data_IF_089017663644
#
_entry.id   IF_089017663644
#
_cell.length_a   1.000
_cell.length_b   1.000
_cell.length_c   1.000
_cell.angle_alpha   90.00
_cell.angle_beta   90.00
_cell.angle_gamma   90.00
#
_symmetry.space_group_name_H-M   'P 1'
#
loop_
_entity.id
_entity.type
_entity.pdbx_description
1 polymer ?
#
# COMPACT_ATOMS: atom_id res chain seq x y z
N UNK A 1 3.19 6.01 -52.57
CA UNK A 1 1.14 6.22 -52.67
C UNK A 1 1.22 6.31 -51.11
N UNK A 2 1.79 5.07 -50.18
CA UNK A 2 1.21 5.01 -48.19
C UNK A 2 1.86 6.49 -47.81
N UNK A 3 3.61 6.73 -48.52
CA UNK A 3 3.97 7.27 -47.58
C UNK A 3 3.95 8.75 -47.73
N UNK A 4 3.58 9.34 -49.03
CA UNK A 4 2.40 10.58 -49.21
C UNK A 4 1.49 11.10 -48.66
N UNK A 5 1.20 10.11 -48.60
CA UNK A 5 -0.59 10.39 -47.66
C UNK A 5 -0.34 10.55 -46.45
N UNK A 6 1.00 9.65 -45.59
CA UNK A 6 1.15 9.40 -44.16
C UNK A 6 2.14 11.54 -44.00
N UNK A 7 2.62 11.47 -44.89
CA UNK A 7 3.67 12.95 -45.06
C UNK A 7 2.55 13.98 -45.17
N UNK A 8 1.64 13.94 -45.88
CA UNK A 8 0.44 15.18 -45.74
C UNK A 8 -0.25 14.99 -44.81
N UNK A 9 -0.72 13.95 -44.35
CA UNK A 9 -1.40 14.02 -42.69
C UNK A 9 -0.67 14.31 -41.70
N UNK A 10 0.63 14.44 -41.67
CA UNK A 10 1.40 14.81 -40.67
C UNK A 10 1.83 16.52 -40.74
N UNK A 11 1.79 16.82 -41.72
CA UNK A 11 2.08 18.09 -42.28
C UNK A 11 1.15 19.22 -42.26
N UNK A 12 -0.44 18.54 -41.98
CA UNK A 12 -1.73 19.14 -41.82
C UNK A 12 -1.85 18.63 -40.43
N UNK A 13 -1.39 17.95 -39.91
CA UNK A 13 -1.24 18.40 -38.19
C UNK A 13 -0.22 19.59 -37.85
N UNK A 14 1.02 19.38 -38.12
CA UNK A 14 1.49 20.10 -37.95
C UNK A 14 1.40 22.24 -38.36
N UNK A 15 0.79 21.93 -39.43
CA UNK A 15 0.01 23.52 -39.78
C UNK A 15 -0.97 23.45 -38.63
N UNK A 16 -1.66 22.90 -38.06
CA UNK A 16 -2.79 22.54 -37.05
C UNK A 16 -2.38 23.28 -35.47
N UNK A 17 -0.78 22.84 -35.78
CA UNK A 17 -0.42 23.22 -33.70
C UNK A 17 0.26 24.60 -34.15
N UNK A 18 0.70 24.56 -34.95
CA UNK A 18 1.87 26.22 -35.35
C UNK A 18 0.50 27.04 -35.18
N UNK A 19 -0.87 26.93 -35.78
CA UNK A 19 -2.28 28.20 -35.61
C UNK A 19 -2.62 27.74 -33.88
N UNK A 20 -2.54 26.69 -33.87
CA UNK A 20 -3.07 26.91 -32.11
C UNK A 20 -2.37 27.72 -31.05
N UNK A 21 -0.91 27.30 -31.49
CA UNK A 21 0.15 28.08 -30.82
C UNK A 21 -0.09 29.79 -31.00
N UNK A 22 0.20 30.35 -32.46
CA UNK A 22 -0.60 31.70 -32.59
C UNK A 22 -1.76 31.93 -31.74
N UNK A 23 -2.72 31.09 -31.79
CA UNK A 23 -3.67 32.10 -31.35
C UNK A 23 -3.87 31.66 -29.60
N UNK A 24 -3.05 30.87 -29.36
CA UNK A 24 -2.55 31.05 -27.60
C UNK A 24 -1.33 32.26 -27.49
N UNK A 25 -0.58 32.29 -28.52
CA UNK A 25 0.34 33.67 -27.66
C UNK A 25 -0.52 34.55 -28.10
N UNK A 26 -1.28 34.85 -29.33
CA UNK A 26 -2.18 36.36 -29.17
C UNK A 26 -3.16 36.39 -28.26
N UNK A 27 -4.12 35.51 -27.56
CA UNK A 27 -4.51 35.04 -26.20
C UNK A 27 -3.32 35.65 -24.98
N UNK A 28 -2.47 35.22 -25.26
CA UNK A 28 -1.90 35.97 -24.14
C UNK A 28 -1.00 37.52 -24.27
N UNK A 29 -1.01 37.85 -25.47
CA UNK A 29 -0.72 39.07 -25.74
C UNK A 29 -1.65 40.27 -25.56
N UNK A 30 -3.01 39.75 -26.20
CA UNK A 30 -4.04 40.44 -25.70
C UNK A 30 -4.06 40.31 -24.46
N UNK A 31 -4.23 39.98 -23.28
CA UNK A 31 -4.69 39.97 -21.82
C UNK A 31 -4.94 40.96 -21.20
N UNK A 32 -5.73 41.58 -20.84
CA UNK A 32 -5.49 42.61 -20.05
C UNK A 32 -5.68 42.40 -18.48
N UNK A 33 -5.71 41.34 -17.89
CA UNK A 33 -6.34 40.80 -16.99
C UNK A 33 -5.40 39.70 -15.98
N UNK A 34 -4.28 40.09 -15.54
CA UNK A 34 -3.35 39.38 -14.66
C UNK A 34 -3.60 38.18 -14.01
N UNK A 35 -5.07 38.28 -13.74
CA UNK A 35 -5.34 36.62 -13.21
C UNK A 35 -5.42 35.28 -13.96
N UNK A 36 -5.67 35.53 -15.71
CA UNK A 36 -5.78 34.90 -16.29
C UNK A 36 -4.45 34.34 -16.68
N UNK A 37 -3.18 34.83 -16.62
CA UNK A 37 -2.29 35.06 -16.79
C UNK A 37 -1.73 33.70 -16.77
N UNK A 38 -1.66 33.09 -15.44
CA UNK A 38 -1.13 31.38 -15.07
C UNK A 38 -1.70 30.43 -16.48
N UNK A 39 -3.27 30.47 -16.17
CA UNK A 39 -3.55 29.80 -17.58
C UNK A 39 -3.17 29.95 -18.65
N UNK A 40 -3.37 30.93 -19.38
CA UNK A 40 -2.58 31.24 -20.54
C UNK A 40 -0.90 30.89 -21.12
N UNK A 41 -0.24 31.06 -20.04
CA UNK A 41 0.97 30.73 -20.10
C UNK A 41 1.39 28.90 -20.10
N UNK A 42 0.00 28.41 -19.78
CA UNK A 42 0.03 26.75 -19.20
C UNK A 42 -0.42 26.50 -20.84
N UNK A 43 -1.28 26.97 -21.48
CA UNK A 43 -2.13 26.81 -22.76
C UNK A 43 -1.51 26.70 -23.89
N UNK A 44 -0.41 28.00 -23.88
CA UNK A 44 0.88 28.23 -24.99
C UNK A 44 1.79 27.65 -24.87
N UNK A 45 1.72 26.74 -23.42
CA UNK A 45 2.81 25.90 -22.96
C UNK A 45 2.52 24.34 -23.50
N UNK A 46 1.51 23.99 -23.86
CA UNK A 46 0.75 22.86 -24.61
C UNK A 46 0.68 22.66 -25.54
N UNK A 47 0.21 24.00 -25.84
CA UNK A 47 0.24 24.50 -27.92
C UNK A 47 1.40 24.41 -28.51
N UNK A 48 2.78 24.32 -27.48
CA UNK A 48 4.04 24.76 -27.68
C UNK A 48 4.68 23.28 -28.37
N UNK A 49 4.27 22.68 -27.06
CA UNK A 49 4.54 20.99 -26.69
C UNK A 49 4.04 20.58 -28.56
N UNK A 50 2.67 20.62 -28.39
CA UNK A 50 1.89 19.89 -29.46
C UNK A 50 2.61 19.89 -30.75
N UNK A 51 3.28 21.36 -31.33
CA UNK A 51 4.27 21.99 -32.24
C UNK A 51 5.07 21.12 -32.54
N UNK A 52 5.93 21.12 -31.36
CA UNK A 52 7.59 20.31 -31.64
C UNK A 52 7.23 18.62 -31.62
N UNK A 53 6.03 18.11 -31.01
CA UNK A 53 6.15 16.63 -31.29
C UNK A 53 5.21 16.62 -32.72
N UNK A 54 4.32 17.13 -33.27
CA UNK A 54 3.95 17.31 -34.73
C UNK A 54 5.30 17.80 -35.82
N UNK A 55 6.55 18.54 -35.28
CA UNK A 55 7.12 18.75 -36.05
C UNK A 55 8.31 17.75 -35.97
N UNK A 56 8.59 17.38 -34.60
CA UNK A 56 9.55 16.19 -34.92
C UNK A 56 9.09 14.76 -35.74
N UNK A 57 7.62 14.56 -35.69
CA UNK A 57 7.15 13.44 -36.38
C UNK A 57 6.67 13.69 -37.87
N UNK A 58 7.20 14.87 -38.64
CA UNK A 58 7.48 15.48 -40.04
C UNK A 58 8.56 15.26 -40.64
N UNK A 59 9.68 15.59 -39.62
CA UNK A 59 11.14 15.43 -39.53
C UNK A 59 11.62 14.10 -39.98
N UNK A 60 11.13 13.33 -38.89
CA UNK A 60 11.14 11.97 -38.96
C UNK A 60 11.09 11.03 -40.40
N UNK A 61 9.12 11.60 -40.95
CA UNK A 61 9.04 11.13 -42.04
C UNK A 61 10.05 11.66 -43.28
N UNK A 62 10.56 13.08 -42.93
CA UNK A 62 11.18 13.10 -44.07
C UNK A 62 12.47 12.50 -44.70
N UNK A 63 13.47 12.71 -43.03
CA UNK A 63 14.83 11.89 -42.79
C UNK A 63 14.64 10.08 -43.48
N UNK A 64 13.93 9.39 -43.06
CA UNK A 64 13.38 8.23 -43.00
C UNK A 64 11.86 7.64 -43.46
N UNK A 65 12.23 7.69 -45.00
CA UNK A 65 10.98 7.25 -46.08
C UNK A 65 10.78 6.08 -46.23
N UNK A 66 11.49 5.04 -45.47
CA UNK A 66 11.50 3.43 -45.92
C UNK A 66 11.24 2.52 -44.51
N UNK A 67 12.00 3.28 -43.40
CA UNK A 67 12.53 2.56 -41.77
C UNK A 67 11.87 2.30 -41.14
N UNK A 68 11.40 1.33 -40.38
CA UNK A 68 10.93 0.49 -39.37
C UNK A 68 10.42 1.35 -37.80
N UNK A 69 9.77 0.62 -37.04
CA UNK A 69 8.47 0.67 -36.38
C UNK A 69 9.52 1.57 -34.67
N UNK A 70 10.67 0.43 -34.50
CA UNK A 70 11.31 0.26 -32.96
C UNK A 70 12.16 1.42 -32.97
N UNK A 71 12.24 2.05 -33.91
CA UNK A 71 13.16 3.62 -33.82
C UNK A 71 12.17 5.10 -33.54
N UNK A 72 11.15 4.71 -33.30
CA UNK A 72 10.43 5.98 -33.22
C UNK A 72 9.63 6.37 -31.77
N UNK A 73 10.07 5.40 -30.95
CA UNK A 73 9.79 5.94 -29.41
C UNK A 73 10.87 6.48 -29.20
N UNK A 74 12.18 6.40 -28.90
CA UNK A 74 12.85 7.01 -28.38
C UNK A 74 13.05 8.33 -28.72
N UNK A 75 13.05 8.92 -29.81
CA UNK A 75 13.34 9.73 -30.20
C UNK A 75 11.93 11.41 -29.86
N UNK A 76 11.00 10.33 -30.25
CA UNK A 76 9.93 10.84 -29.16
C UNK A 76 9.71 11.52 -27.76
N UNK A 77 10.52 10.39 -26.88
CA UNK A 77 10.52 10.74 -26.02
C UNK A 77 12.20 11.67 -25.14
N UNK A 78 13.00 11.48 -26.23
CA UNK A 78 14.05 12.97 -25.95
C UNK A 78 13.33 14.03 -26.10
N UNK A 79 12.40 14.28 -27.18
CA UNK A 79 11.77 15.43 -27.31
C UNK A 79 10.71 16.19 -26.63
N UNK A 80 10.24 14.86 -25.81
CA UNK A 80 9.00 15.33 -24.65
C UNK A 80 10.09 15.52 -23.37
N UNK A 81 11.41 14.85 -22.93
CA UNK A 81 12.29 15.11 -22.09
C UNK A 81 12.70 16.62 -22.39
N UNK A 82 12.68 17.13 -23.20
CA UNK A 82 13.27 18.39 -23.64
C UNK A 82 11.85 19.33 -23.10
N UNK A 83 11.38 19.73 -23.77
CA UNK A 83 9.71 19.96 -23.72
C UNK A 83 9.32 20.27 -22.08
N UNK A 84 9.37 19.15 -21.72
CA UNK A 84 9.19 19.00 -19.99
C UNK A 84 10.31 19.81 -18.99
N UNK A 85 11.48 19.65 -19.69
CA UNK A 85 12.20 20.78 -19.26
C UNK A 85 12.20 22.26 -19.13
N UNK A 86 12.23 22.47 -20.30
CA UNK A 86 11.70 24.07 -20.76
C UNK A 86 10.50 24.34 -19.76
N UNK A 87 9.57 23.38 -19.69
CA UNK A 87 8.56 23.74 -18.68
C UNK A 87 8.72 24.39 -17.25
N UNK A 88 9.47 23.13 -16.58
CA UNK A 88 10.08 23.06 -15.28
C UNK A 88 10.95 24.79 -15.38
N UNK A 89 11.60 25.50 -16.13
CA UNK A 89 12.68 26.36 -16.15
C UNK A 89 11.82 27.59 -16.36
N UNK A 90 10.56 27.36 -16.81
CA UNK A 90 9.90 28.47 -16.67
C UNK A 90 8.67 28.84 -15.71
N UNK A 91 8.83 27.57 -15.03
CA UNK A 91 7.96 27.70 -14.01
C UNK A 91 9.00 28.30 -12.65
N UNK A 92 10.28 27.88 -12.55
CA UNK A 92 11.30 28.17 -11.37
C UNK A 92 11.30 29.85 -11.30
N UNK A 93 11.19 30.52 -12.62
CA UNK A 93 11.27 31.91 -12.79
C UNK A 93 10.23 32.32 -12.31
N UNK A 94 8.61 31.49 -12.14
CA UNK A 94 7.50 32.66 -11.98
C UNK A 94 7.72 32.02 -10.18
N UNK A 95 8.49 31.54 -9.19
CA UNK A 95 8.46 31.23 -7.96
C UNK A 95 8.83 32.43 -7.23
N UNK A 96 9.72 33.15 -8.09
CA UNK A 96 10.75 34.03 -7.19
C UNK A 96 9.87 34.77 -6.99
N UNK A 97 8.88 35.70 -7.48
CA UNK A 97 8.08 36.76 -7.33
C UNK A 97 6.73 36.60 -6.41
N UNK A 98 6.85 35.38 -5.50
CA UNK A 98 4.81 35.40 -4.69
C UNK A 98 5.55 34.84 -3.49
N UNK A 99 6.38 35.71 -2.56
CA UNK A 99 6.26 35.79 -1.65
C UNK A 99 6.13 37.02 -0.98
N UNK A 100 4.33 37.05 -1.09
CA UNK A 100 3.91 37.97 -0.22
C UNK A 100 2.16 38.01 -0.31
N UNK A 101 1.59 37.78 0.81
CA UNK A 101 0.20 37.84 1.00
C UNK A 101 -0.91 36.41 0.88
N UNK A 102 -1.50 36.69 2.40
CA UNK A 102 -2.62 34.83 2.51
C UNK A 102 -3.74 35.68 2.19
N UNK A 103 -4.59 34.84 1.98
CA UNK A 103 -6.32 34.65 2.54
C UNK A 103 -7.20 35.69 1.47
N UNK A 104 -8.14 35.20 0.43
CA UNK A 104 -9.58 35.20 0.46
C UNK A 104 -10.26 34.25 -0.56
N UNK A 105 -10.88 34.09 -0.03
CA UNK A 105 -12.01 32.83 -0.90
C UNK A 105 -13.00 33.52 -1.61
N UNK A 106 -13.67 33.30 -3.06
CA UNK A 106 -14.91 32.67 -3.21
C UNK A 106 -15.05 31.86 -4.51
N UNK A 107 -15.57 30.94 -4.64
CA UNK A 107 -16.11 30.33 -5.63
C UNK A 107 -17.25 30.82 -6.21
N UNK A 108 -16.79 31.32 -7.71
CA UNK A 108 -17.99 30.87 -8.21
C UNK A 108 -17.97 30.32 -9.96
N UNK A 109 -18.68 29.07 -10.17
CA UNK A 109 -19.19 28.26 -11.05
C UNK A 109 -19.43 29.24 -12.25
N UNK A 110 -18.52 28.21 -13.26
CA UNK A 110 -19.22 28.36 -14.89
C UNK A 110 -19.19 26.67 -15.57
N UNK A 111 -20.61 26.42 -15.99
CA UNK A 111 -20.85 24.68 -16.36
C UNK A 111 -20.66 24.60 -17.79
N UNK A 112 -20.19 23.57 -18.01
CA UNK A 112 -20.63 23.26 -19.87
C UNK A 112 -19.84 22.66 -20.17
N UNK A 113 -19.35 21.39 -21.26
CA UNK A 113 -20.23 19.97 -20.79
C UNK A 113 -19.57 19.17 -21.64
N UNK A 114 -19.28 17.62 -21.17
CA UNK A 114 -19.70 16.84 -22.04
C UNK A 114 -19.86 15.51 -21.50
N UNK A 115 -21.00 14.90 -21.66
CA UNK A 115 -21.31 13.37 -21.82
C UNK A 115 -21.31 12.33 -21.05
N UNK A 116 -22.40 12.26 -20.83
CA UNK A 116 -23.47 11.80 -19.76
C UNK A 116 -22.83 9.97 -19.38
N UNK A 117 -22.31 9.69 -18.58
CA UNK A 117 -22.47 8.62 -17.84
C UNK A 117 -22.75 8.72 -16.71
N UNK A 118 -24.12 8.87 -15.95
CA UNK A 118 -24.76 9.42 -14.75
C UNK A 118 -24.85 7.74 -14.13
N UNK A 119 -23.34 8.13 -12.96
CA UNK A 119 -23.15 7.17 -11.64
C UNK A 119 -24.54 6.93 -11.20
N UNK A 120 -24.76 5.75 -10.89
CA UNK A 120 -26.33 5.54 -9.81
C UNK A 120 -26.63 6.48 -8.79
N UNK A 121 -27.48 6.78 -8.16
CA UNK A 121 -27.63 7.85 -7.27
C UNK A 121 -26.97 7.58 -5.97
N UNK A 122 -27.53 6.14 -5.53
CA UNK A 122 -26.82 5.34 -4.53
C UNK A 122 -25.15 5.77 -4.44
N UNK A 123 -24.75 5.15 -5.64
CA UNK A 123 -22.89 5.79 -5.36
C UNK A 123 -22.82 7.08 -5.55
N UNK A 124 -23.64 8.08 -5.46
CA UNK A 124 -23.32 9.34 -5.50
C UNK A 124 -23.27 9.91 -4.31
N UNK A 125 -24.27 9.24 -3.37
CA UNK A 125 -25.07 9.82 -1.36
C UNK A 125 -23.42 9.20 -0.86
N UNK A 126 -23.44 7.66 -1.47
CA UNK A 126 -22.00 7.12 -0.99
C UNK A 126 -20.57 7.72 -0.93
N UNK A 127 -19.82 8.16 -2.16
CA UNK A 127 -19.11 8.68 -2.49
C UNK A 127 -19.21 10.49 -1.82
N UNK A 128 -20.12 10.73 -1.26
CA UNK A 128 -20.25 12.08 -0.90
C UNK A 128 -20.50 11.62 1.27
N UNK A 129 -20.90 10.56 1.09
CA UNK A 129 -20.88 10.26 2.82
C UNK A 129 -19.51 9.48 2.93
N UNK A 130 -18.83 9.35 1.79
CA UNK A 130 -16.90 8.99 2.25
C UNK A 130 -16.80 10.09 2.00
N UNK A 131 -16.64 11.32 1.07
CA UNK A 131 -16.23 12.24 1.10
C UNK A 131 -16.64 13.40 2.80
N UNK A 132 -18.03 13.14 2.89
CA UNK A 132 -18.19 14.01 4.05
C UNK A 132 -17.65 13.30 5.57
N UNK A 133 -17.40 12.18 5.30
CA UNK A 133 -16.83 11.45 6.88
C UNK A 133 -15.07 11.80 6.11
N UNK A 134 -15.01 11.95 4.78
CA UNK A 134 -13.18 12.27 4.76
C UNK A 134 -12.71 14.11 5.16
N UNK A 135 -14.43 15.04 4.88
CA UNK A 135 -14.31 16.28 4.85
C UNK A 135 -13.98 16.18 6.52
N UNK A 136 -14.71 15.41 7.40
CA UNK A 136 -14.19 15.45 8.76
C UNK A 136 -13.44 14.55 9.55
N UNK A 137 -12.41 13.89 8.73
CA UNK A 137 -11.45 13.30 8.95
C UNK A 137 -10.61 14.03 8.84
N UNK A 138 -10.19 14.68 7.43
CA UNK A 138 -9.54 15.18 6.37
C UNK A 138 -9.72 17.16 6.19
N UNK A 139 -8.94 17.72 7.01
CA UNK A 139 -8.42 19.08 6.76
C UNK A 139 -9.30 20.19 5.88
N UNK A 140 -10.12 21.49 6.65
CA UNK A 140 -9.08 22.29 7.59
C UNK A 140 -10.69 22.97 8.27
N UNK A 141 -10.79 23.07 9.41
CA UNK A 141 -10.78 23.80 10.34
C UNK A 141 -10.04 24.19 11.78
N UNK A 142 -9.24 25.48 11.67
CA UNK A 142 -8.87 25.83 13.15
C UNK A 142 -9.32 25.00 14.05
N UNK A 143 -10.46 24.88 14.46
CA UNK A 143 -10.96 25.03 15.75
C UNK A 143 -10.64 23.79 16.27
N UNK A 144 -9.60 23.48 16.46
CA UNK A 144 -9.32 22.23 18.06
C UNK A 144 -10.44 22.81 19.18
N UNK A 145 -11.32 21.95 19.72
CA UNK A 145 -12.00 21.86 20.19
C UNK A 145 -11.11 21.18 21.87
N UNK A 146 -10.15 22.18 21.99
CA UNK A 146 -9.65 22.25 23.48
C UNK A 146 -10.45 22.20 24.75
N UNK A 147 -10.36 21.02 25.49
CA UNK A 147 -10.76 20.97 26.52
C UNK A 147 -11.00 22.58 27.49
N UNK A 148 -11.64 22.87 27.57
CA UNK A 148 -11.75 24.44 29.01
C UNK A 148 -10.76 23.65 29.73
N UNK A 149 -10.66 25.04 30.85
CA UNK A 149 -9.07 24.75 32.06
C UNK A 149 -10.26 23.89 32.86
N UNK A 150 -11.64 24.40 32.67
CA UNK A 150 -12.12 23.03 34.05
C UNK A 150 -12.17 21.94 33.90
N UNK A 151 -12.32 21.20 32.46
CA UNK A 151 -12.35 19.70 31.43
C UNK A 151 -11.58 19.07 32.00
N UNK A 152 -10.04 20.39 31.68
CA UNK A 152 -8.53 19.80 31.74
C UNK A 152 -8.38 19.23 33.21
N UNK A 153 -8.73 20.01 34.24
CA UNK A 153 -8.82 19.79 35.97
C UNK A 153 -9.29 18.56 35.86
N UNK A 154 -10.93 18.37 35.66
CA UNK A 154 -11.11 17.04 35.73
C UNK A 154 -10.94 16.12 35.04
N UNK A 155 -10.58 16.09 33.86
CA UNK A 155 -9.55 14.92 32.58
C UNK A 155 -8.25 14.41 33.27
N UNK A 156 -7.39 15.40 34.08
CA UNK A 156 -6.24 14.90 34.02
C UNK A 156 -5.75 15.41 35.47
N UNK A 157 -6.82 15.82 36.62
CA UNK A 157 -6.11 16.33 37.81
C UNK A 157 -6.79 15.16 38.59
N UNK A 158 -5.71 14.29 38.71
CA UNK A 158 -6.31 12.58 39.65
C UNK A 158 -6.55 13.19 41.13
N UNK A 159 -7.17 12.33 41.74
CA UNK A 159 -7.57 12.43 43.55
C UNK A 159 -6.16 12.32 44.00
N UNK A 160 -5.43 13.13 44.81
CA UNK A 160 -4.37 12.92 45.60
C UNK A 160 -4.78 12.07 46.61
N UNK A 161 -4.10 10.76 46.75
CA UNK A 161 -4.24 9.93 47.79
C UNK A 161 -3.01 9.94 48.50
N UNK A 162 -3.13 10.50 49.54
CA UNK A 162 -2.50 10.41 51.08
C UNK A 162 -2.23 8.86 51.36
N UNK A 163 -1.29 8.50 51.39
CA UNK A 163 -0.59 6.90 52.15
C UNK A 163 -0.62 7.73 53.96
N UNK A 164 -0.66 6.32 53.80
CA UNK A 164 -0.47 6.13 55.62
C UNK A 164 1.14 6.78 55.90
N UNK A 165 2.11 6.93 54.84
CA UNK A 165 3.35 7.32 54.98
C UNK A 165 3.75 8.89 54.74
N UNK A 166 2.73 9.48 55.02
CA UNK A 166 2.48 10.59 54.90
C UNK A 166 2.73 11.59 53.24
N UNK A 167 3.15 10.13 52.31
CA UNK A 167 3.39 11.02 50.32
C UNK A 167 1.72 10.58 50.32
N UNK A 168 1.66 11.66 49.24
CA UNK A 168 0.37 12.04 48.31
C UNK A 168 0.33 10.66 46.90
N UNK A 169 0.02 9.81 46.65
CA UNK A 169 0.29 9.71 45.06
C UNK A 169 -0.79 9.97 44.62
N UNK A 170 -0.42 10.88 43.27
CA UNK A 170 -1.76 11.02 42.35
C UNK A 170 -1.87 10.06 41.76
N UNK A 171 -3.54 9.77 41.51
CA UNK A 171 -4.02 8.53 40.87
C UNK A 171 -3.13 8.55 39.27
N UNK A 172 -2.91 7.17 39.11
CA UNK A 172 -1.54 6.41 37.91
C UNK A 172 -2.41 6.43 36.92
N UNK A 173 -3.73 6.62 36.58
CA UNK A 173 -4.44 6.51 35.11
C UNK A 173 -4.79 7.71 34.97
N UNK A 174 -4.81 8.97 35.35
CA UNK A 174 -5.00 10.12 35.21
C UNK A 174 -3.57 11.03 34.81
N UNK A 175 -2.92 10.53 35.21
CA UNK A 175 -1.44 10.62 35.05
C UNK A 175 -1.16 10.33 33.52
N UNK A 176 -1.13 9.04 33.60
CA UNK A 176 -1.06 8.25 32.45
C UNK A 176 -1.75 8.49 30.94
N UNK A 177 -3.11 9.09 31.27
CA UNK A 177 -4.08 9.74 30.20
C UNK A 177 -3.07 10.69 29.59
N UNK A 178 -2.85 11.58 30.76
CA UNK A 178 -2.28 13.11 30.33
C UNK A 178 -0.98 12.58 29.51
N UNK A 179 -0.32 11.55 29.89
CA UNK A 179 1.05 11.08 29.06
C UNK A 179 0.92 10.61 27.61
N UNK A 180 -0.71 10.18 28.02
CA UNK A 180 -0.74 9.60 26.06
C UNK A 180 -1.46 10.85 25.21
N UNK A 181 -1.92 12.04 26.02
CA UNK A 181 -2.60 12.82 25.11
C UNK A 181 -1.65 13.20 24.71
N UNK A 182 -0.52 13.98 25.48
CA UNK A 182 0.69 14.59 24.86
C UNK A 182 1.39 14.21 23.64
N UNK A 183 1.60 12.67 23.51
CA UNK A 183 2.53 11.69 22.71
C UNK A 183 1.69 11.69 21.54
N UNK A 184 -0.14 11.60 21.51
CA UNK A 184 -0.87 11.46 20.29
C UNK A 184 -0.58 13.34 20.11
N UNK A 185 -0.90 13.95 20.45
CA UNK A 185 -0.73 15.18 20.07
C UNK A 185 0.92 15.77 19.67
N UNK A 186 1.86 15.28 20.32
CA UNK A 186 3.49 15.14 19.56
C UNK A 186 3.25 14.71 18.42
N UNK A 187 2.57 13.25 18.18
CA UNK A 187 2.61 12.60 16.98
C UNK A 187 1.34 13.09 15.88
N UNK A 188 1.20 13.94 15.86
CA UNK A 188 0.10 15.23 15.06
C UNK A 188 0.78 16.11 14.41
N UNK A 189 1.55 16.86 15.51
CA UNK A 189 2.19 17.90 14.59
C UNK A 189 3.83 17.53 14.50
N UNK A 190 4.57 16.37 15.25
CA UNK A 190 5.46 16.41 14.24
C UNK A 190 5.75 15.12 13.92
N UNK A 191 3.98 14.75 13.10
CA UNK A 191 4.29 13.22 12.34
C UNK A 191 5.05 12.28 12.89
N UNK A 192 5.25 12.38 14.04
CA UNK A 192 6.22 11.09 14.84
C UNK A 192 5.36 10.01 14.81
N UNK A 193 6.26 8.96 13.96
CA UNK A 193 5.47 7.46 14.06
C UNK A 193 4.79 6.85 15.70
N UNK A 194 3.87 6.68 15.68
CA UNK A 194 3.36 6.14 17.12
C UNK A 194 3.28 4.36 16.69
N UNK A 195 3.04 3.08 17.75
CA UNK A 195 2.25 2.01 17.50
C UNK A 195 1.48 1.86 18.19
N UNK A 196 0.58 1.18 18.20
CA UNK A 196 -0.60 0.38 18.70
C UNK A 196 -1.03 -0.75 18.05
N UNK A 197 -2.12 -1.32 18.94
CA UNK A 197 -2.81 -2.83 18.81
C UNK A 197 -4.39 -2.68 18.22
N UNK A 198 -4.06 -3.46 16.80
CA UNK A 198 -5.52 -3.53 16.73
C UNK A 198 -6.15 -4.28 17.49
N UNK A 199 -7.89 -3.92 18.25
CA UNK A 199 -8.46 -4.57 19.25
C UNK A 199 -9.95 -4.66 18.77
N UNK A 200 -10.26 -3.98 17.44
CA UNK A 200 -11.39 -4.50 16.79
C UNK A 200 -11.85 -3.30 15.76
N UNK A 201 -13.07 -3.40 15.07
CA UNK A 201 -13.26 -2.33 14.28
C UNK A 201 -14.92 -2.29 14.23
N UNK A 202 -15.50 -1.24 13.83
CA UNK A 202 -17.02 -0.81 13.64
C UNK A 202 -17.39 -0.06 12.31
N UNK A 203 -17.93 -0.21 12.06
CA UNK A 203 -18.86 0.12 10.83
C UNK A 203 -19.29 1.58 11.04
N UNK A 204 -19.26 2.30 10.09
CA UNK A 204 -19.98 3.54 9.82
C UNK A 204 -21.23 3.68 8.95
N UNK A 205 -22.34 3.37 9.30
CA UNK A 205 -23.62 3.47 8.94
C UNK A 205 -24.57 2.52 9.97
N UNK A 206 -26.04 2.59 9.50
CA UNK A 206 -27.09 1.82 10.05
C UNK A 206 -26.62 0.44 10.00
N UNK A 207 -26.50 -0.09 10.89
CA UNK A 207 -26.35 -2.03 10.53
C UNK A 207 -27.22 -2.26 9.86
N UNK A 208 -28.90 -2.05 9.60
CA UNK A 208 -29.52 -2.71 8.54
C UNK A 208 -29.39 -1.94 7.44
N UNK A 209 -28.86 -1.15 6.54
CA UNK A 209 -28.59 -0.56 5.27
C UNK A 209 -27.46 -1.37 4.92
N UNK A 210 -27.81 -1.94 3.71
CA UNK A 210 -26.92 -2.67 2.04
C UNK A 210 -26.52 -1.45 1.82
N UNK A 211 -25.94 -0.46 2.24
CA UNK A 211 -24.94 0.43 1.34
C UNK A 211 -23.69 -0.12 1.40
N UNK A 212 -23.38 -0.25 -0.03
CA UNK A 212 -21.76 -0.57 -0.05
C UNK A 212 -20.61 0.12 0.24
N UNK A 213 -21.26 1.37 1.17
CA UNK A 213 -20.24 2.62 1.23
C UNK A 213 -20.14 2.76 2.67
N UNK A 214 -20.72 2.26 3.31
CA UNK A 214 -20.15 2.46 4.82
C UNK A 214 -19.07 2.19 4.81
N UNK A 215 -18.37 3.08 5.62
CA UNK A 215 -16.62 3.22 5.84
C UNK A 215 -16.32 1.77 7.10
N UNK A 216 -15.36 1.23 7.11
CA UNK A 216 -14.85 0.19 7.99
C UNK A 216 -13.88 1.26 8.93
N UNK A 217 -13.98 1.29 10.38
CA UNK A 217 -13.24 2.03 10.99
C UNK A 217 -12.32 0.79 11.75
N UNK A 218 -11.24 1.07 11.60
CA UNK A 218 -10.43 0.18 12.76
C UNK A 218 -10.13 0.53 14.21
N UNK A 219 -10.12 -0.02 15.39
CA UNK A 219 -10.08 0.70 16.64
C UNK A 219 -8.52 -0.31 17.05
N UNK A 220 -7.72 0.85 17.51
CA UNK A 220 -6.03 0.63 17.57
C UNK A 220 -6.10 1.17 19.15
N UNK A 221 -5.91 0.35 20.46
CA UNK A 221 -5.25 0.58 21.71
C UNK A 221 -3.85 0.98 21.58
N UNK A 222 -3.52 2.42 22.49
CA UNK A 222 -2.60 2.98 22.61
C UNK A 222 -2.17 3.04 23.73
N UNK A 223 -0.95 3.31 24.28
CA UNK A 223 -0.84 3.72 25.71
C UNK A 223 -1.21 2.69 26.55
N UNK A 224 -1.45 3.61 27.43
CA UNK A 224 -2.69 2.94 28.50
C UNK A 224 -3.78 2.31 28.64
N UNK A 225 -4.34 2.91 26.53
CA UNK A 225 -5.45 2.44 26.64
C UNK A 225 -6.62 3.55 27.02
N UNK A 226 -6.43 4.64 27.18
CA UNK A 226 -7.00 5.75 27.70
C UNK A 226 -7.75 6.15 26.80
N UNK A 227 -6.80 6.46 25.71
CA UNK A 227 -7.73 6.58 23.74
C UNK A 227 -7.78 5.67 23.03
N UNK A 228 -8.99 5.51 21.98
CA UNK A 228 -8.88 4.40 21.07
C UNK A 228 -8.94 5.70 19.77
N UNK A 229 -7.24 4.83 19.12
CA UNK A 229 -7.34 5.29 17.90
C UNK A 229 -8.07 5.13 17.20
N UNK A 230 -8.98 6.01 16.32
CA UNK A 230 -9.85 5.29 15.11
C UNK A 230 -9.08 5.49 13.77
N UNK A 231 -8.90 4.60 12.87
CA UNK A 231 -8.57 4.22 11.52
C UNK A 231 -9.10 3.44 10.39
N UNK A 232 -9.72 4.74 9.51
CA UNK A 232 -10.02 4.47 8.52
C UNK A 232 -9.71 3.11 7.74
N UNK A 233 -10.28 1.95 7.06
CA UNK A 233 -9.72 0.93 6.39
C UNK A 233 -8.97 1.56 5.51
N UNK A 234 -9.59 2.57 4.63
CA UNK A 234 -8.57 3.08 3.36
C UNK A 234 -7.12 3.94 3.46
N UNK A 235 -6.75 4.19 5.10
CA UNK A 235 -5.51 4.62 5.86
C UNK A 235 -5.03 3.14 6.82
N UNK A 236 -5.29 2.40 6.96
CA UNK A 236 -5.01 1.24 7.26
C UNK A 236 -3.78 0.68 6.49
N UNK A 237 -4.14 0.19 5.74
CA UNK A 237 -3.58 -0.45 4.28
C UNK A 237 -3.83 0.23 3.17
N UNK A 238 -2.71 -0.26 2.26
CA UNK A 238 -3.01 0.25 0.44
C UNK A 238 -3.82 -0.90 0.12
N UNK A 239 -5.06 -0.49 -0.65
CA UNK A 239 -5.27 -1.38 -1.82
C UNK A 239 -5.97 -0.61 -2.59
N UNK A 240 -5.77 -0.99 -3.66
CA UNK A 240 -6.79 -0.35 -4.77
C UNK A 240 -8.47 -0.46 -4.42
N UNK A 241 -8.81 0.90 -4.26
CA UNK A 241 -10.69 1.29 -3.88
C UNK A 241 -11.33 1.04 -5.28
N UNK A 242 -11.91 0.45 -5.77
CA UNK A 242 -13.04 -0.05 -6.89
C UNK A 242 -13.32 1.35 -7.01
N UNK A 243 -13.38 1.76 -8.74
CA UNK A 243 -14.56 2.57 -9.38
C UNK A 243 -15.89 2.92 -8.46
N UNK A 244 -16.36 1.51 -8.28
CA UNK A 244 -17.47 1.69 -7.58
C UNK A 244 -17.36 0.26 -6.43
N UNK A 245 -17.58 1.13 -5.32
CA UNK A 245 -18.08 -0.11 -4.00
C UNK A 245 -18.79 -1.05 -4.92
N UNK A 246 -18.64 -2.59 -4.36
CA UNK A 246 -19.07 -3.64 -4.20
C UNK A 246 -19.61 -3.68 -3.11
N UNK A 247 -21.07 -4.82 -2.68
CA UNK A 247 -20.88 -5.39 -1.50
C UNK A 247 -19.54 -6.64 -0.96
N UNK A 248 -19.38 -7.14 -2.15
CA UNK A 248 -18.42 -7.86 -2.17
C UNK A 248 -17.08 -7.31 -2.07
N UNK A 249 -16.62 -6.23 -2.25
CA UNK A 249 -15.11 -5.68 -2.23
C UNK A 249 -15.47 -5.19 -0.92
N UNK A 250 -16.88 -4.60 -0.28
CA UNK A 250 -16.67 -3.91 1.16
C UNK A 250 -16.41 -5.23 2.35
N UNK A 251 -17.09 -6.76 1.73
CA UNK A 251 -17.03 -7.86 2.40
C UNK A 251 -15.09 -8.06 2.55
N UNK A 252 -14.55 -7.76 1.83
CA UNK A 252 -13.40 -8.85 1.32
C UNK A 252 -12.81 -7.10 2.35
N UNK A 253 -12.71 -5.77 2.21
CA UNK A 253 -12.15 -5.25 3.28
C UNK A 253 -12.36 -5.49 4.67
N UNK A 254 -13.57 -5.37 4.97
CA UNK A 254 -13.79 -6.17 6.56
C UNK A 254 -13.25 -7.41 7.03
N UNK A 255 -12.81 -8.38 5.77
CA UNK A 255 -12.22 -9.54 6.19
C UNK A 255 -10.57 -9.26 6.57
N UNK A 256 -10.29 -8.54 5.62
CA UNK A 256 -8.66 -7.52 5.71
C UNK A 256 -8.84 -7.00 6.85
N UNK A 257 -9.44 -6.17 7.51
CA UNK A 257 -9.31 -5.25 8.52
C UNK A 257 -9.58 -6.62 10.02
N UNK A 258 -10.82 -7.73 9.47
CA UNK A 258 -10.73 -8.56 10.87
C UNK A 258 -9.14 -9.18 10.94
N UNK A 259 -8.98 -9.67 9.99
CA UNK A 259 -7.83 -10.89 9.69
C UNK A 259 -6.41 -9.58 10.48
N UNK A 260 -6.50 -8.49 10.81
CA UNK A 260 -5.64 -7.58 11.45
C UNK A 260 -5.88 -7.61 12.34
N UNK A 261 -6.86 -8.06 12.88
CA UNK A 261 -7.56 -7.86 14.99
C UNK A 261 -6.19 -8.61 15.59
N UNK A 262 -5.31 -7.99 16.49
CA UNK A 262 -4.85 -8.39 17.33
C UNK A 262 -3.31 -8.22 16.68
N UNK A 263 -2.72 -7.35 15.73
CA UNK A 263 -1.40 -7.12 15.20
C UNK A 263 -1.02 -5.54 15.94
N UNK A 264 -0.12 -5.40 16.06
CA UNK A 264 0.48 -4.61 15.86
C UNK A 264 0.78 -3.86 14.72
N UNK A 265 -0.07 -2.10 14.59
CA UNK A 265 0.30 -1.26 13.59
C UNK A 265 1.09 -0.13 13.67
N UNK A 266 1.47 0.40 12.76
CA UNK A 266 2.02 1.84 13.20
C UNK A 266 1.37 2.86 12.68
N UNK A 267 1.03 3.52 13.09
CA UNK A 267 0.54 5.03 12.80
C UNK A 267 0.70 6.26 13.21
N UNK A 268 0.64 7.44 12.26
CA UNK A 268 0.58 8.47 12.62
C UNK A 268 -0.98 9.48 12.64
N UNK A 269 -0.88 10.02 14.19
CA UNK A 269 -2.22 11.24 14.19
C UNK A 269 -2.45 12.47 13.37
N UNK A 270 -3.56 12.29 12.65
CA UNK A 270 -4.32 13.02 11.90
C UNK A 270 -4.72 13.81 12.80
N UNK A 271 -5.72 13.86 13.58
CA UNK A 271 -6.45 14.48 14.12
C UNK A 271 -6.64 13.85 16.16
N UNK A 272 -6.85 14.90 17.12
CA UNK A 272 -7.26 14.51 18.02
C UNK A 272 -8.36 15.38 18.58
N UNK A 273 -9.57 14.96 19.29
CA UNK A 273 -10.94 15.76 19.79
C UNK A 273 -10.73 15.37 21.59
N UNK A 274 -9.73 16.37 22.12
CA UNK A 274 -9.89 16.21 23.53
C UNK A 274 -10.96 16.15 24.14
N UNK A 275 -11.93 16.37 23.73
CA UNK A 275 -13.61 16.82 24.49
C UNK A 275 -13.86 15.13 24.60
N UNK A 276 -13.81 14.63 23.51
CA UNK A 276 -14.45 13.23 22.99
C UNK A 276 -13.37 12.08 23.30
N UNK A 277 -12.79 12.18 23.24
CA UNK A 277 -11.50 11.38 23.51
C UNK A 277 -11.21 10.47 21.89
N UNK A 278 -11.95 11.08 21.20
CA UNK A 278 -11.95 10.28 19.93
C UNK A 278 -10.34 10.76 19.11
N UNK A 279 -9.50 9.94 18.50
CA UNK A 279 -8.37 10.10 17.93
C UNK A 279 -8.72 9.73 16.28
N UNK A 280 -8.15 10.20 15.04
CA UNK A 280 -7.99 9.75 13.69
C UNK A 280 -6.24 9.45 13.72
N UNK A 281 -6.06 8.44 13.17
CA UNK A 281 -5.12 7.83 12.98
C UNK A 281 -4.51 7.61 11.20
N UNK A 282 -3.38 7.31 10.87
CA UNK A 282 -3.18 7.31 9.39
C UNK A 282 -1.77 6.20 9.57
N UNK A 283 -2.11 4.67 9.34
CA UNK A 283 -1.12 3.95 8.95
C UNK A 283 -0.32 3.97 7.72
N UNK A 284 -1.18 4.55 6.79
CA UNK A 284 0.33 5.13 5.48
C UNK A 284 0.60 6.25 5.55
N UNK A 285 0.76 6.84 5.81
CA UNK A 285 1.63 7.85 6.24
C UNK A 285 2.74 7.30 7.09
N UNK A 286 2.71 6.57 8.24
CA UNK A 286 3.55 5.82 9.17
C UNK A 286 4.34 5.00 8.16
N UNK A 287 3.71 4.64 7.31
CA UNK A 287 4.72 3.57 6.27
C UNK A 287 5.20 3.98 5.41
N UNK A 288 4.64 5.00 4.61
CA UNK A 288 5.13 6.08 3.84
C UNK A 288 6.54 6.57 4.48
N UNK A 289 7.16 7.19 5.31
CA UNK A 289 7.64 7.13 6.44
C UNK A 289 8.83 6.35 6.54
N UNK A 290 8.14 5.62 6.69
CA UNK A 290 9.46 4.35 7.02
C UNK A 290 10.10 3.41 5.26
N UNK A 291 8.85 3.35 4.71
CA UNK A 291 9.61 3.09 3.51
C UNK A 291 10.34 4.26 2.89
N UNK A 292 10.07 5.60 3.04
CA UNK A 292 11.06 6.08 2.44
C UNK A 292 12.49 6.25 2.63
N UNK A 293 12.29 6.20 4.47
CA UNK A 293 13.72 5.78 4.72
C UNK A 293 14.63 4.40 4.52
N UNK A 294 13.40 3.42 4.21
CA UNK A 294 14.65 2.32 3.94
C UNK A 294 15.03 1.91 2.25
N UNK A 295 13.73 2.25 1.73
CA UNK A 295 13.75 1.89 0.33
C UNK A 295 14.16 2.84 -0.66
N UNK A 296 13.49 4.13 -0.25
CA UNK A 296 13.73 5.35 -1.59
C UNK A 296 15.20 5.74 -1.13
N UNK A 297 15.03 7.05 0.09
CA UNK A 297 16.39 8.04 0.37
C UNK A 297 17.74 7.29 0.47
N UNK A 298 18.59 7.65 -0.21
CA UNK A 298 19.96 7.18 -0.73
C UNK A 298 20.75 7.14 0.84
N UNK A 299 21.32 6.12 0.79
CA UNK A 299 22.53 6.74 2.54
C UNK A 299 23.82 6.86 1.78
N UNK A 300 25.06 7.26 2.62
CA UNK A 300 26.22 7.73 2.39
C UNK A 300 26.22 7.56 0.98
N UNK A 301 26.38 5.95 0.93
CA UNK A 301 26.85 5.20 -0.70
C UNK A 301 25.80 5.55 -1.84
N UNK A 302 25.32 6.28 -1.56
CA UNK A 302 24.48 6.61 -3.07
C UNK A 302 23.30 5.82 -3.16
N UNK A 303 22.78 4.53 -2.38
CA UNK A 303 21.98 3.68 -2.66
C UNK A 303 21.11 3.60 -1.55
N UNK A 304 19.71 3.14 -1.76
CA UNK A 304 18.61 2.56 -0.54
C UNK A 304 19.47 2.07 0.66
N UNK A 305 18.79 1.78 1.43
CA UNK A 305 19.45 0.94 2.74
C UNK A 305 18.96 -0.69 2.43
N UNK A 306 17.72 -0.96 1.51
CA UNK A 306 17.31 -1.82 1.02
C UNK A 306 16.95 -1.69 -0.08
N UNK A 307 17.73 -3.40 -0.41
CA UNK A 307 17.50 -3.14 -2.36
C UNK A 307 17.09 -4.55 -2.52
N UNK A 308 16.73 -4.97 -3.56
CA UNK A 308 16.66 -6.65 -3.77
C UNK A 308 17.83 -7.73 -3.36
N UNK A 309 17.75 -9.01 -3.08
CA UNK A 309 18.51 -9.68 -2.64
C UNK A 309 18.96 -10.15 -1.02
N UNK A 310 18.72 -8.87 -0.58
CA UNK A 310 19.08 -8.53 1.03
C UNK A 310 17.72 -8.73 1.82
N UNK A 311 18.47 -9.32 2.84
CA UNK A 311 17.43 -10.29 3.96
C UNK A 311 17.31 -9.06 5.24
N UNK A 312 16.08 -8.64 5.41
CA UNK A 312 15.28 -7.91 6.07
C UNK A 312 14.47 -8.62 7.44
N UNK A 313 14.21 -7.83 8.50
CA UNK A 313 13.46 -8.09 9.49
C UNK A 313 11.68 -8.06 8.92
N UNK A 314 10.88 -9.05 9.47
CA UNK A 314 9.61 -8.39 9.12
C UNK A 314 8.35 -8.97 10.33
N UNK A 315 7.61 -8.56 10.02
CA UNK A 315 6.50 -8.92 11.17
C UNK A 315 5.36 -8.94 10.36
N UNK A 316 5.16 -10.58 11.28
CA UNK A 316 3.44 -11.26 10.60
C UNK A 316 2.57 -10.30 10.81
N UNK A 317 1.68 -10.07 10.27
CA UNK A 317 0.39 -9.22 10.08
C UNK A 317 -0.59 -9.79 10.43
N UNK A 318 -0.80 -10.88 9.42
CA UNK A 318 -2.52 -11.76 8.95
C UNK A 318 -1.54 -13.32 8.59
N UNK A 319 -2.52 -13.96 8.82
CA UNK A 319 -2.21 -15.72 8.31
C UNK A 319 -3.40 -15.82 7.84
N UNK A 320 -3.58 -16.47 6.53
CA UNK A 320 -4.63 -16.98 5.85
C UNK A 320 -3.83 -18.79 5.60
N UNK A 321 -4.64 -19.44 5.08
CA UNK A 321 -4.45 -20.98 4.70
C UNK A 321 -3.55 -20.94 3.64
N UNK A 322 -3.72 -20.39 2.60
CA UNK A 322 -2.43 -19.96 1.51
C UNK A 322 -1.44 -19.17 1.49
N UNK A 323 -1.72 -17.94 2.77
CA UNK A 323 -0.37 -16.92 2.31
C UNK A 323 -0.71 -16.09 3.73
N UNK A 324 0.94 -15.80 4.16
CA UNK A 324 0.99 -14.83 5.35
C UNK A 324 0.98 -13.53 4.88
N UNK A 325 0.82 -12.39 5.26
CA UNK A 325 0.98 -10.91 5.10
C UNK A 325 1.94 -10.50 6.31
N UNK A 326 3.02 -9.80 5.59
CA UNK A 326 4.02 -8.96 6.60
C UNK A 326 4.34 -7.97 6.19
N UNK A 327 4.81 -6.86 7.34
CA UNK A 327 4.86 -5.58 7.16
C UNK A 327 6.78 -5.97 6.95
N UNK A 328 7.67 -5.72 6.38
CA UNK A 328 8.68 -5.47 5.83
C UNK A 328 9.35 -4.25 6.21
N UNK A 329 10.11 -3.31 7.15
CA UNK A 329 10.14 -1.80 7.44
C UNK A 329 9.31 -1.09 6.64
N UNK A 330 7.62 -1.12 6.97
CA UNK A 330 6.86 -0.21 6.23
C UNK A 330 6.40 -1.07 5.22
N UNK A 331 6.76 -1.60 4.41
CA UNK A 331 6.19 -2.42 3.07
C UNK A 331 5.58 -3.50 3.45
N UNK A 332 4.39 -3.28 3.36
CA UNK A 332 3.54 -4.46 3.45
C UNK A 332 3.28 -5.83 2.41
N UNK A 333 3.49 -7.17 1.75
CA UNK A 333 3.66 -7.59 1.40
C UNK A 333 2.81 -9.15 1.87
N UNK A 334 2.11 -10.19 0.77
CA UNK A 334 1.76 -10.52 0.68
C UNK A 334 2.50 -12.01 0.42
N UNK A 335 3.08 -12.70 1.48
CA UNK A 335 3.70 -13.99 0.95
C UNK A 335 3.30 -15.24 0.49
N UNK A 336 2.89 -16.32 -0.22
CA UNK A 336 2.20 -17.55 -0.80
C UNK A 336 3.31 -18.36 0.01
N UNK A 337 2.03 -19.58 0.73
CA UNK A 337 2.70 -20.64 1.07
C UNK A 337 3.99 -21.15 0.44
N UNK A 338 3.93 -21.13 -0.72
CA UNK A 338 4.77 -21.56 -1.46
C UNK A 338 6.38 -20.78 -1.38
N UNK A 339 5.97 -19.83 -0.91
CA UNK A 339 7.60 -19.09 -0.37
C UNK A 339 7.56 -18.88 1.05
N UNK A 340 6.77 -19.46 1.43
CA UNK A 340 6.77 -19.17 3.43
C UNK A 340 7.53 -19.86 3.79
N UNK A 341 7.63 -22.01 2.92
CA UNK A 341 8.67 -22.31 3.26
C UNK A 341 9.31 -23.75 2.43
N UNK A 342 10.49 -24.69 2.48
CA UNK A 342 10.89 -25.20 1.29
C UNK A 342 10.12 -26.59 1.88
N UNK A 343 9.15 -26.93 2.33
CA UNK A 343 8.55 -28.29 2.74
C UNK A 343 7.23 -27.42 2.64
N UNK A 344 6.24 -28.89 2.06
CA UNK A 344 4.92 -28.71 1.94
C UNK A 344 4.71 -28.97 3.57
N UNK A 345 3.78 -27.57 2.80
CA UNK A 345 2.82 -27.27 4.27
C UNK A 345 1.08 -26.72 3.69
N UNK A 346 0.17 -27.17 4.40
CA UNK A 346 -1.56 -27.31 3.85
C UNK A 346 -1.82 -25.62 4.54
N UNK A 347 -1.44 -25.89 5.35
CA UNK A 347 -1.94 -23.85 6.34
C UNK A 347 -0.55 -23.19 6.81
N UNK A 348 -0.66 -22.07 6.51
CA UNK A 348 0.56 -20.75 6.95
C UNK A 348 0.18 -20.51 8.22
N UNK A 349 -1.14 -21.07 8.77
CA UNK A 349 -1.03 -20.88 10.50
C UNK A 349 -0.37 -22.19 11.10
N UNK A 350 -0.26 -22.95 10.83
CA UNK A 350 1.08 -24.00 11.59
C UNK A 350 2.02 -22.99 11.68
N UNK A 351 2.90 -22.48 11.23
CA UNK A 351 3.81 -22.12 10.82
C UNK A 351 4.34 -20.76 11.58
N UNK A 352 3.25 -19.66 11.25
CA UNK A 352 3.50 -18.27 12.03
C UNK A 352 2.45 -18.36 12.56
N UNK A 353 2.83 -17.12 13.53
CA UNK A 353 2.07 -16.08 14.57
C UNK A 353 1.53 -14.46 14.23
N UNK A 354 0.37 -14.27 14.75
CA UNK A 354 0.64 -12.85 14.56
C UNK A 354 1.87 -11.97 15.72
N UNK A 355 1.96 -11.36 14.82
CA UNK A 355 3.39 -10.46 15.83
C UNK A 355 4.73 -10.88 15.44
N UNK A 356 4.54 -11.80 15.47
CA UNK A 356 5.63 -12.72 14.85
C UNK A 356 6.83 -12.20 14.52
N UNK A 357 8.21 -12.27 14.57
CA UNK A 357 9.15 -11.66 13.77
C UNK A 357 10.05 -12.52 12.84
N UNK A 358 10.02 -12.46 11.50
CA UNK A 358 10.83 -13.30 10.71
C UNK A 358 11.41 -12.66 9.75
N UNK A 359 12.55 -13.34 9.26
CA UNK A 359 13.59 -13.29 8.37
C UNK A 359 13.24 -13.26 6.92
N UNK A 360 12.98 -12.13 5.99
CA UNK A 360 12.50 -12.19 4.57
C UNK A 360 13.54 -11.97 3.46
N UNK A 361 13.96 -12.61 2.36
CA UNK A 361 14.69 -12.21 1.28
C UNK A 361 13.99 -11.19 0.74
N UNK A 362 14.36 -9.82 0.08
CA UNK A 362 13.63 -9.14 -0.59
C UNK A 362 13.89 -9.33 -1.69
N UNK A 363 13.10 -10.01 -2.99
CA UNK A 363 12.75 -10.41 -4.14
C UNK A 363 12.98 -9.00 -5.31
N UNK A 364 11.84 -8.33 -5.18
CA UNK A 364 11.79 -6.92 -6.30
C UNK A 364 11.07 -5.86 -5.40
N UNK A 365 11.33 -4.38 -5.50
CA UNK A 365 11.07 -3.21 -5.12
C UNK A 365 10.52 -2.78 -6.06
N UNK A 366 9.31 -2.16 -6.31
CA UNK A 366 8.97 -1.16 -7.33
C UNK A 366 8.24 -0.01 -6.50
N UNK A 367 8.88 1.22 -6.63
CA UNK A 367 8.21 2.32 -6.20
C UNK A 367 6.48 2.41 -6.88
N UNK A 368 5.48 3.20 -5.85
CA UNK A 368 4.28 3.12 -6.34
C UNK A 368 3.91 4.50 -5.62
N UNK A 369 2.79 5.73 -6.43
CA UNK A 369 2.33 6.50 -5.65
C UNK A 369 1.13 6.67 -5.82
N UNK A 370 0.59 6.98 -4.57
CA UNK A 370 -0.94 6.68 -4.19
C UNK A 370 -1.65 7.92 -3.70
N UNK A 371 -2.96 8.28 -4.53
CA UNK A 371 -3.80 9.20 -3.98
C UNK A 371 -5.22 8.47 -3.35
N UNK A 372 -5.08 8.59 -1.89
CA UNK A 372 -6.07 8.29 -1.38
C UNK A 372 -7.16 10.09 -0.38
N UNK A 373 -7.73 10.56 -1.44
CA UNK A 373 -8.69 10.97 -0.94
C UNK A 373 -8.34 12.49 -1.72
N UNK A 374 -7.69 13.41 -0.92
CA UNK A 374 -6.62 14.58 -1.29
C UNK A 374 -5.12 14.24 -1.06
N UNK A 375 -4.58 13.40 -0.24
CA UNK A 375 -3.11 13.36 0.08
C UNK A 375 -3.06 11.90 -1.04
N UNK A 376 -1.64 12.51 -1.30
CA UNK A 376 -0.79 11.69 -2.06
C UNK A 376 0.49 11.02 -1.32
N UNK A 377 0.87 9.78 -1.32
CA UNK A 377 1.61 8.69 -0.85
C UNK A 377 2.88 8.46 -1.78
N UNK A 378 3.92 8.71 -1.37
CA UNK A 378 5.45 7.39 -2.18
C UNK A 378 5.07 6.30 -1.45
N UNK A 379 4.55 5.22 -1.72
CA UNK A 379 5.05 3.64 -1.66
C UNK A 379 5.70 2.87 -2.35
N UNK A 380 6.50 2.05 -1.97
CA UNK A 380 6.70 1.32 -2.26
C UNK A 380 5.90 -0.30 -2.30
N UNK A 381 5.85 -1.08 -3.54
CA UNK A 381 5.17 -2.89 -3.61
C UNK A 381 6.67 -3.23 -3.11
N UNK A 382 6.60 -4.47 -2.87
CA UNK A 382 8.04 -5.35 -2.54
C UNK A 382 7.39 -6.53 -2.86
N UNK A 383 8.10 -7.98 -3.48
CA UNK A 383 8.00 -9.32 -3.34
C UNK A 383 9.47 -9.89 -2.57
N UNK A 384 8.28 -10.42 -1.76
CA UNK A 384 9.45 -11.31 -0.51
C UNK A 384 9.43 -12.73 -0.82
N UNK A 385 10.21 -12.95 0.02
CA UNK A 385 10.25 -14.79 0.37
C UNK A 385 11.00 -15.15 1.77
N UNK A 386 10.22 -15.42 2.71
CA UNK A 386 10.64 -16.03 3.82
C UNK A 386 11.79 -17.47 3.70
N UNK A 387 11.50 -18.43 2.71
CA UNK A 387 11.94 -19.61 2.70
C UNK A 387 13.64 -19.48 1.60
N UNK A 388 13.69 -18.14 1.02
CA UNK A 388 14.77 -17.79 0.59
C UNK A 388 15.13 -17.41 1.28
N UNK A 389 15.58 -16.85 2.98
CA UNK A 389 16.33 -16.21 4.00
C UNK A 389 17.19 -16.97 4.14
N UNK A 390 16.89 -18.44 4.43
CA UNK A 390 17.70 -19.46 4.45
C UNK A 390 17.80 -20.43 3.79
N UNK A 391 19.58 -21.07 4.19
CA UNK A 391 19.70 -22.43 3.08
C UNK A 391 18.44 -23.33 2.91
N UNK A 392 18.06 -23.62 1.82
CA UNK A 392 16.80 -25.59 1.91
C UNK A 392 17.62 -26.30 2.42
N UNK A 393 16.93 -26.64 3.77
CA UNK A 393 17.07 -27.95 4.38
C UNK A 393 16.90 -28.76 4.02
N UNK A 394 16.45 -29.34 3.14
CA UNK A 394 16.75 -30.35 2.22
C UNK A 394 17.73 -30.64 1.65
N UNK A 395 18.75 -29.82 1.20
CA UNK A 395 20.32 -30.20 0.63
C UNK A 395 21.12 -31.04 1.54
N UNK A 396 20.86 -31.00 2.53
CA UNK A 396 21.68 -31.47 3.83
C UNK A 396 20.98 -33.03 3.74
N UNK A 397 20.08 -33.31 4.20
CA UNK A 397 19.49 -34.49 4.36
C UNK A 397 18.84 -35.60 3.10
N UNK A 398 18.84 -35.01 1.91
CA UNK A 398 18.45 -35.46 0.92
C UNK A 398 19.55 -36.94 0.00
N UNK A 399 20.61 -36.83 0.46
CA UNK A 399 21.44 -38.09 0.67
C UNK A 399 21.01 -39.19 1.12
N UNK A 400 20.59 -38.89 2.29
CA UNK A 400 20.07 -39.91 3.32
C UNK A 400 19.20 -40.81 2.78
N UNK A 401 18.17 -40.61 1.73
CA UNK A 401 17.28 -41.16 1.13
C UNK A 401 17.51 -42.30 0.09
N UNK A 402 16.77 -43.53 -0.13
CA UNK A 402 16.98 -44.62 -0.95
C UNK A 402 15.91 -44.69 -1.84
N UNK A 403 16.36 -45.23 -2.88
CA UNK A 403 15.25 -45.55 -4.18
C UNK A 403 14.92 -47.14 -3.40
N UNK A 404 13.14 -47.34 -3.23
CA UNK A 404 12.97 -48.58 -2.91
C UNK A 404 13.36 -48.61 -0.93
N UNK A 405 14.00 -47.50 -0.48
CA UNK A 405 13.88 -47.52 1.02
C UNK A 405 12.70 -47.13 1.74
N UNK A 406 12.39 -47.36 2.96
CA UNK A 406 11.21 -47.27 3.50
C UNK A 406 11.26 -46.37 4.69
N UNK A 407 10.21 -45.12 4.79
CA UNK A 407 10.53 -44.51 5.77
C UNK A 407 9.62 -43.92 6.61
N UNK A 408 9.68 -43.51 7.89
CA UNK A 408 8.36 -42.98 8.73
C UNK A 408 8.48 -41.49 8.25
N UNK A 409 7.51 -41.32 8.03
CA UNK A 409 6.87 -39.96 7.45
C UNK A 409 5.04 -39.28 7.82
N UNK A 410 5.07 -38.34 8.25
CA UNK A 410 3.96 -37.22 8.90
C UNK A 410 3.24 -36.76 7.95
N UNK A 411 1.77 -36.94 7.28
CA UNK A 411 1.36 -36.15 7.36
C UNK A 411 0.67 -34.86 6.58
N UNK A 412 1.44 -33.87 5.95
CA UNK A 412 1.39 -32.18 5.55
C UNK A 412 -0.01 -31.75 5.30
N UNK A 413 0.28 -32.62 4.18
CA UNK A 413 -1.11 -32.13 3.29
C UNK A 413 -1.54 -33.24 2.22
N UNK A 414 -3.15 -33.11 2.13
CA UNK A 414 -3.46 -33.76 0.95
C UNK A 414 -4.58 -32.84 -0.15
N UNK A 415 -3.93 -33.35 -1.44
CA UNK A 415 -4.64 -32.49 -3.11
C UNK A 415 -5.46 -33.95 -3.09
N UNK A 416 -6.17 -33.09 -4.46
CA UNK A 416 -6.71 -34.23 -5.25
C UNK A 416 -6.15 -35.37 -5.77
N UNK A 417 -5.06 -35.59 -6.04
CA UNK A 417 -4.54 -36.85 -6.62
C UNK A 417 -3.25 -37.01 -5.32
N UNK A 418 -2.81 -36.41 -4.80
CA UNK A 418 -1.27 -36.89 -3.88
C UNK A 418 -1.49 -36.26 -2.50
N UNK A 419 -0.73 -36.70 -1.83
CA UNK A 419 -0.53 -36.35 -0.38
C UNK A 419 1.03 -36.71 -0.26
N UNK A 420 0.95 -35.37 0.66
CA UNK A 420 2.07 -35.15 0.94
C UNK A 420 2.73 -35.24 2.46
N UNK A 421 3.89 -35.50 2.66
CA UNK A 421 4.63 -35.83 3.72
C UNK A 421 5.41 -35.36 4.36
N UNK A 422 5.95 -35.19 5.25
CA UNK A 422 7.46 -34.39 6.03
C UNK A 422 8.23 -36.21 6.76
N UNK A 423 9.32 -36.54 6.25
CA UNK A 423 10.07 -37.36 6.94
C UNK A 423 10.34 -37.49 8.47
N UNK A 424 10.75 -37.99 9.26
CA UNK A 424 10.72 -38.04 10.68
C UNK A 424 12.06 -37.25 10.59
N UNK A 425 12.59 -35.87 11.61
CA UNK A 425 13.49 -35.19 11.43
C UNK A 425 13.06 -34.18 10.92
N UNK A 426 11.84 -34.20 9.84
CA UNK A 426 11.52 -32.34 9.63
C UNK A 426 11.69 -31.76 8.44
N UNK A 427 12.99 -32.42 7.70
CA UNK A 427 13.65 -31.86 7.33
C UNK A 427 14.00 -31.72 5.60
N UNK A 428 13.00 -33.02 5.33
CA UNK A 428 12.44 -33.37 3.50
C UNK A 428 11.00 -33.90 3.72
N UNK A 429 10.94 -33.70 2.39
CA UNK A 429 9.02 -33.96 2.09
C UNK A 429 9.37 -34.57 1.43
N UNK A 430 8.28 -35.37 1.41
CA UNK A 430 7.85 -36.64 0.05
C UNK A 430 6.48 -36.16 -0.69
N UNK A 431 6.31 -36.21 -2.28
CA UNK A 431 5.32 -36.30 -3.22
C UNK A 431 4.84 -37.80 -2.99
N UNK A 432 3.82 -38.22 -2.59
CA UNK A 432 2.92 -39.80 -2.67
C UNK A 432 1.66 -39.79 -3.23
N UNK A 433 1.81 -40.64 -4.21
CA UNK A 433 0.78 -41.26 -5.14
C UNK A 433 -0.44 -41.61 -4.06
N UNK A 434 -2.08 -41.55 -4.16
CA UNK A 434 -3.13 -41.99 -3.56
C UNK A 434 -2.70 -43.83 -3.51
N UNK A 435 -3.00 -44.44 -2.37
CA UNK A 435 -3.10 -45.53 -1.93
C UNK A 435 -4.09 -46.01 -3.00
N UNK A 436 -4.24 -47.31 -3.89
CA UNK A 436 -4.51 -47.65 -4.85
C UNK A 436 -5.58 -48.82 -3.81
N UNK A 437 -5.42 -49.43 -2.83
CA UNK A 437 -5.99 -50.01 -2.37
C UNK A 437 -5.94 -50.24 -0.78
N UNK A 438 -5.46 -48.89 -0.44
CA UNK A 438 -6.03 -48.77 1.01
C UNK A 438 -6.67 -47.66 1.25
N UNK A 439 -7.10 -46.64 2.15
CA UNK A 439 -8.23 -45.63 2.44
C UNK A 439 -6.93 -44.32 2.62
N UNK A 440 -7.06 -43.45 1.75
CA UNK A 440 -6.35 -42.42 1.58
C UNK A 440 -5.80 -41.89 3.11
N UNK A 441 -4.66 -41.12 3.91
CA UNK A 441 -4.58 -41.21 5.42
C UNK A 441 -4.98 -40.08 5.59
N UNK A 442 -5.41 -39.48 6.60
CA UNK A 442 -5.80 -38.06 7.22
C UNK A 442 -4.35 -37.09 7.23
N UNK A 443 -5.01 -35.97 7.39
CA UNK A 443 -3.71 -34.97 7.92
C UNK A 443 -3.42 -35.65 9.57
N UNK A 444 -1.58 -35.32 9.41
CA UNK A 444 -1.36 -35.35 10.83
C UNK A 444 -0.90 -36.82 11.01
N UNK A 445 -1.51 -37.80 10.19
CA UNK A 445 -0.91 -39.38 10.21
C UNK A 445 0.31 -39.96 10.38
N UNK A 446 0.93 -41.06 11.22
CA UNK A 446 1.94 -41.66 10.70
C UNK A 446 1.75 -42.24 9.70
N UNK A 447 2.39 -42.55 8.59
CA UNK A 447 2.86 -43.38 7.76
C UNK A 447 4.27 -43.80 7.43
N UNK A 448 4.26 -45.18 6.54
CA UNK A 448 5.39 -45.28 6.35
C UNK A 448 5.26 -44.96 4.60
N UNK A 449 6.31 -44.13 3.87
CA UNK A 449 7.02 -44.49 2.24
C UNK A 449 7.60 -45.11 2.01
N UNK A 450 7.29 -45.32 0.99
CA UNK A 450 8.67 -46.16 -0.13
C UNK A 450 8.83 -45.57 -0.78
N UNK A 451 10.32 -44.70 -1.15
CA UNK A 451 10.28 -43.93 -2.14
C UNK A 451 10.88 -44.79 -3.11
N UNK A 452 10.01 -43.90 -4.27
CA UNK A 452 9.94 -44.75 -5.86
C UNK A 452 11.36 -43.73 -6.86
N UNK A 453 11.46 -42.28 -6.53
CA UNK A 453 11.81 -41.92 -7.57
C UNK A 453 12.73 -40.60 -6.61
N UNK A 454 13.70 -40.20 -6.93
CA UNK A 454 14.76 -39.33 -6.58
C UNK A 454 15.14 -38.37 -7.55
N UNK A 455 14.66 -37.08 -7.58
CA UNK A 455 15.41 -36.13 -8.41
C UNK A 455 15.75 -35.14 -7.26
N UNK A 456 17.48 -35.12 -8.30
CA UNK A 456 18.23 -34.11 -7.51
C UNK A 456 18.17 -32.72 -7.69
N UNK A 457 17.58 -32.57 -8.75
CA UNK A 457 17.89 -31.54 -9.63
C UNK A 457 17.32 -30.36 -8.54
N UNK A 458 15.80 -30.66 -8.26
CA UNK A 458 14.60 -29.74 -7.55
C UNK A 458 14.35 -30.02 -6.26
N UNK A 459 15.17 -31.56 -5.62
CA UNK A 459 15.31 -31.75 -4.87
C UNK A 459 13.95 -32.30 -4.55
N UNK A 460 13.46 -33.21 -5.16
CA UNK A 460 11.54 -33.23 -4.74
C UNK A 460 11.99 -34.90 -4.79
N UNK A 461 11.29 -35.84 -3.79
CA UNK A 461 11.52 -36.89 -3.23
C UNK A 461 9.80 -37.40 -4.19
N UNK A 462 9.51 -38.81 -4.87
CA UNK A 462 8.43 -39.19 -4.43
C UNK A 462 8.21 -40.65 -4.00
N UNK A 463 7.23 -41.10 -3.71
CA UNK A 463 7.05 -42.37 -3.33
C UNK A 463 5.53 -42.70 -3.04
N UNK A 464 5.10 -44.12 -2.51
CA UNK A 464 4.20 -44.98 -2.36
C UNK A 464 3.96 -44.97 -0.44
N UNK A 465 2.26 -44.95 -0.34
CA UNK A 465 2.32 -44.85 1.24
C UNK A 465 2.15 -46.55 0.89
N UNK A 466 2.81 -46.83 2.46
CA UNK A 466 2.99 -48.68 2.71
C UNK A 466 2.18 -48.89 4.22
N UNK A 467 1.11 -48.31 4.15
CA UNK A 467 0.00 -49.00 4.65
C UNK A 467 0.54 -50.22 5.67
N UNK A 468 0.83 -50.77 7.50
CA UNK A 468 0.95 -51.55 7.92
C UNK A 468 -0.34 -52.22 8.06
#
# INVERSE_FOLDING_TARGET
MQYEVKLKNAISKLEKAKEDERLAEEALKNNQDDSNIVKLEYDLGKAQTARLEAEAVVRNLEENPEGNEDNQEDEIEAAKKEAEQALEDMNREAVVRDEDDEKTSEEKDDENASENDELPEELKQAMAAVNDLMNKIAFYSPSLKKASKAEKKEKYTGDKIVTEQGVTRVSSELVKKRQDYLELNASRTAKKILKGKITGYHITGEENNSDATASIIAEVNYGSGAYTVQIPSFLLYYSEQPKHPTMEARQQTELNVMKRIGTEVSFVVVYIDEKTETVYGDCLEANAQKMYRNYIKPTSDGRPRVIPDMRVEATIISISRGAVIVNALGAECRIPIQEASWLHHGDCRELFKKNQLVEVKILKVTPVEVTVGKNKYTLVNIEASIKQAAPDPRAKDFPRYRINGRYAAKVTGISDNNVFAVFEGGKCDVKCAFPKFAPVPALNDDIIVQVTAIDKENLLLEGIIFTL
#
